data_IF_329999597717
#
_entry.id   IF_329999597717
#
_cell.length_a   1.000
_cell.length_b   1.000
_cell.length_c   1.000
_cell.angle_alpha   90.00
_cell.angle_beta   90.00
_cell.angle_gamma   90.00
#
_symmetry.space_group_name_H-M   'P 1'
#
loop_
_entity.id
_entity.type
_entity.pdbx_description
1 polymer ?
#
# COMPACT_ATOMS: atom_id res chain seq x y z
N UNK A 1 45.04 -23.69 -29.18
CA UNK A 1 44.20 -24.68 -29.13
C UNK A 1 42.69 -23.86 -28.84
N UNK A 2 42.03 -22.87 -29.42
CA UNK A 2 42.00 -23.10 -30.98
C UNK A 2 40.70 -24.22 -31.51
N UNK A 3 39.69 -23.13 -31.84
CA UNK A 3 39.43 -21.70 -32.95
C UNK A 3 37.76 -21.94 -32.45
N UNK A 4 37.12 -20.87 -32.91
CA UNK A 4 37.32 -19.45 -33.86
C UNK A 4 36.35 -18.64 -34.19
N UNK A 5 36.10 -17.66 -34.74
CA UNK A 5 34.79 -16.72 -34.69
C UNK A 5 34.54 -16.88 -35.89
N UNK A 6 32.76 -16.24 -36.34
CA UNK A 6 32.28 -15.30 -37.18
C UNK A 6 30.92 -14.55 -36.58
N UNK A 7 31.18 -13.48 -36.20
CA UNK A 7 30.34 -12.83 -37.64
C UNK A 7 28.91 -12.42 -38.04
N UNK A 8 28.12 -11.70 -38.21
CA UNK A 8 28.21 -10.69 -38.89
C UNK A 8 27.25 -9.53 -38.63
N UNK A 9 27.08 -8.16 -39.06
CA UNK A 9 27.21 -6.90 -38.73
C UNK A 9 26.24 -6.42 -39.22
N UNK A 10 25.27 -5.35 -39.46
CA UNK A 10 24.49 -4.91 -39.98
C UNK A 10 24.63 -3.00 -39.64
N UNK A 11 25.24 -2.43 -40.77
CA UNK A 11 24.89 -0.82 -39.92
C UNK A 11 23.87 -0.39 -41.15
N UNK A 12 23.42 1.18 -40.72
CA UNK A 12 23.05 1.99 -41.72
C UNK A 12 21.46 1.58 -42.00
N UNK A 13 20.40 2.72 -42.77
CA UNK A 13 20.32 3.71 -42.54
C UNK A 13 18.89 4.70 -43.67
N UNK A 14 18.44 5.67 -43.26
CA UNK A 14 19.02 6.90 -43.29
C UNK A 14 17.30 7.69 -42.60
N UNK A 15 17.05 8.87 -42.63
CA UNK A 15 16.49 9.87 -42.58
C UNK A 15 16.40 10.76 -44.23
N UNK A 16 16.44 11.94 -44.27
CA UNK A 16 14.61 12.75 -43.69
C UNK A 16 14.06 13.57 -44.84
N UNK A 17 12.87 14.01 -44.24
CA UNK A 17 12.57 15.98 -44.56
C UNK A 17 10.91 15.70 -44.72
N UNK A 18 10.52 16.63 -44.52
CA UNK A 18 9.54 18.53 -44.86
C UNK A 18 8.31 17.67 -46.15
N UNK A 19 7.32 18.45 -45.61
CA UNK A 19 5.58 18.61 -46.18
C UNK A 19 5.86 19.20 -47.42
N UNK A 20 4.82 19.81 -47.77
CA UNK A 20 3.81 21.13 -47.16
C UNK A 20 2.38 21.24 -47.18
N UNK A 21 1.71 22.38 -47.39
CA UNK A 21 0.55 22.38 -47.32
C UNK A 21 -0.06 23.00 -48.70
N UNK A 22 -1.32 22.89 -48.98
CA UNK A 22 -2.22 23.72 -49.69
C UNK A 22 -4.19 23.22 -49.26
N UNK A 23 -5.21 23.97 -48.90
CA UNK A 23 -5.40 25.37 -49.43
C UNK A 23 -6.42 24.85 -50.71
N UNK A 24 -7.56 25.78 -50.65
CA UNK A 24 -8.76 25.96 -51.73
C UNK A 24 -9.88 25.26 -51.61
N UNK A 25 -11.65 25.21 -51.87
CA UNK A 25 -12.11 27.11 -52.24
C UNK A 25 -13.15 27.05 -52.38
N UNK A 26 -13.69 28.46 -52.17
CA UNK A 26 -15.50 28.67 -52.65
C UNK A 26 -16.66 28.70 -51.69
N UNK A 27 -17.26 29.24 -51.00
CA UNK A 27 -17.73 30.82 -52.19
C UNK A 27 -19.19 30.56 -52.87
N UNK A 28 -20.10 31.37 -52.35
CA UNK A 28 -21.37 31.69 -52.78
C UNK A 28 -21.44 32.69 -52.41
N UNK A 29 -22.90 33.53 -52.65
CA UNK A 29 -23.00 34.82 -52.81
C UNK A 29 -24.70 35.39 -53.24
N UNK A 30 -24.71 37.03 -52.58
CA UNK A 30 -25.96 37.56 -53.05
C UNK A 30 -27.19 37.21 -51.76
N UNK A 31 -28.10 38.21 -51.79
CA UNK A 31 -28.45 39.60 -52.13
C UNK A 31 -28.98 40.73 -51.67
N UNK A 32 -29.15 41.68 -50.58
CA UNK A 32 -29.00 42.79 -52.02
C UNK A 32 -30.82 42.96 -52.65
N UNK A 33 -31.31 43.79 -52.80
CA UNK A 33 -31.46 45.53 -52.63
C UNK A 33 -33.11 45.66 -52.34
N UNK A 34 -33.92 47.05 -52.02
CA UNK A 34 -32.97 48.35 -50.90
C UNK A 34 -34.26 49.53 -51.32
N UNK A 35 -34.39 50.42 -50.08
CA UNK A 35 -35.08 51.75 -50.17
C UNK A 35 -36.59 51.12 -49.56
N UNK A 36 -37.10 53.12 -49.36
CA UNK A 36 -36.69 54.30 -48.96
C UNK A 36 -37.06 54.64 -47.68
N UNK A 37 -36.82 56.11 -47.53
CA UNK A 37 -36.96 57.03 -46.88
C UNK A 37 -38.17 58.08 -46.68
N UNK A 38 -38.27 58.63 -45.16
CA UNK A 38 -38.79 60.38 -45.51
C UNK A 38 -38.30 60.79 -43.91
N UNK A 39 -37.69 62.46 -44.33
CA UNK A 39 -37.62 63.01 -43.02
C UNK A 39 -37.88 64.20 -42.40
N UNK A 40 -37.43 64.42 -41.11
CA UNK A 40 -37.84 66.14 -40.25
C UNK A 40 -37.63 66.42 -38.55
N UNK A 41 -37.29 67.19 -38.74
CA UNK A 41 -36.72 67.62 -37.07
C UNK A 41 -35.54 67.80 -36.67
N UNK A 42 -35.31 69.57 -37.00
CA UNK A 42 -33.92 69.48 -35.92
C UNK A 42 -34.53 70.74 -34.75
N UNK A 43 -34.11 71.27 -33.92
CA UNK A 43 -32.60 70.58 -33.08
C UNK A 43 -33.21 70.79 -31.96
N UNK A 44 -32.34 70.57 -30.63
CA UNK A 44 -32.26 71.10 -28.77
C UNK A 44 -30.65 71.17 -28.43
N UNK A 45 -30.60 72.14 -28.00
CA UNK A 45 -29.26 72.44 -27.77
C UNK A 45 -28.58 71.35 -25.78
N UNK A 46 -27.74 71.26 -25.78
CA UNK A 46 -26.89 70.71 -24.37
C UNK A 46 -26.63 70.73 -23.27
N UNK A 47 -26.88 69.62 -22.55
CA UNK A 47 -27.01 69.83 -21.15
C UNK A 47 -25.46 69.29 -20.59
N UNK A 48 -24.29 69.73 -20.15
CA UNK A 48 -23.21 69.40 -19.40
C UNK A 48 -23.85 68.80 -18.10
N UNK A 49 -23.28 67.30 -17.82
CA UNK A 49 -23.95 66.38 -16.84
C UNK A 49 -23.19 65.74 -16.23
N UNK A 50 -21.88 65.22 -16.17
CA UNK A 50 -20.73 64.58 -15.69
C UNK A 50 -20.87 63.76 -14.68
N UNK A 51 -20.87 62.82 -15.61
CA UNK A 51 -20.91 61.02 -14.53
C UNK A 51 -19.55 61.01 -14.01
N UNK A 52 -19.59 60.37 -12.30
CA UNK A 52 -18.80 59.90 -12.21
C UNK A 52 -19.37 58.28 -12.49
N UNK A 53 -18.82 57.71 -13.56
CA UNK A 53 -19.76 56.56 -14.03
C UNK A 53 -19.35 55.48 -12.69
N UNK A 54 -20.80 54.50 -12.50
CA UNK A 54 -21.45 53.95 -11.64
C UNK A 54 -20.89 52.01 -12.15
N UNK A 55 -19.16 52.29 -12.68
CA UNK A 55 -18.73 51.07 -12.79
C UNK A 55 -18.71 49.94 -11.45
N UNK A 56 -19.89 49.16 -11.56
CA UNK A 56 -19.67 47.79 -11.13
C UNK A 56 -18.45 47.22 -11.51
N UNK A 57 -17.25 47.15 -10.82
CA UNK A 57 -16.11 46.10 -11.43
C UNK A 57 -16.12 44.93 -10.69
N UNK A 58 -17.29 43.55 -10.26
CA UNK A 58 -17.12 43.10 -10.22
C UNK A 58 -16.18 42.30 -9.28
N UNK A 59 -15.25 42.33 -8.37
CA UNK A 59 -14.32 42.08 -7.46
C UNK A 59 -15.14 40.81 -6.73
N UNK A 60 -16.41 40.06 -6.91
CA UNK A 60 -17.41 39.51 -5.74
C UNK A 60 -16.98 38.12 -6.28
N UNK A 61 -16.78 37.37 -6.84
CA UNK A 61 -16.87 36.30 -7.63
C UNK A 61 -15.75 34.90 -6.97
N UNK A 62 -14.38 35.57 -7.26
CA UNK A 62 -13.08 34.30 -6.60
C UNK A 62 -12.75 34.39 -5.80
N UNK A 63 -13.35 34.87 -4.05
CA UNK A 63 -13.34 34.33 -2.41
C UNK A 63 -14.06 33.11 -2.20
N UNK A 64 -15.46 33.08 -2.69
CA UNK A 64 -16.03 31.27 -2.20
C UNK A 64 -15.31 30.20 -3.09
N UNK A 65 -14.60 30.53 -4.37
CA UNK A 65 -14.11 29.57 -4.94
C UNK A 65 -12.87 29.17 -4.51
N UNK A 66 -12.17 30.41 -4.35
CA UNK A 66 -10.53 30.20 -3.13
C UNK A 66 -11.10 28.96 -1.98
N UNK A 67 -12.03 29.84 -1.12
CA UNK A 67 -13.09 29.00 0.30
C UNK A 67 -13.00 27.88 -0.20
N UNK A 68 -13.88 27.02 -1.46
CA UNK A 68 -13.99 25.69 -1.62
C UNK A 68 -12.83 24.79 -1.68
N UNK A 69 -11.97 25.64 -2.83
CA UNK A 69 -11.16 24.94 -3.21
C UNK A 69 -9.98 25.02 -2.49
N UNK A 70 -9.63 25.61 -1.11
CA UNK A 70 -9.34 25.64 -0.07
C UNK A 70 -10.02 24.20 1.38
N UNK A 71 -10.68 24.47 1.34
CA UNK A 71 -11.47 23.46 1.99
C UNK A 71 -11.46 21.91 1.39
N UNK A 72 -11.76 21.93 -0.07
CA UNK A 72 -11.14 20.08 -0.22
C UNK A 72 -9.59 19.83 -1.02
N UNK A 73 -8.69 21.04 -0.86
CA UNK A 73 -7.43 20.42 -0.65
C UNK A 73 -6.80 20.38 1.06
N UNK A 74 -7.70 20.36 1.89
CA UNK A 74 -7.81 20.23 3.82
C UNK A 74 -8.50 18.99 3.40
N UNK A 75 -9.43 18.95 3.19
CA UNK A 75 -10.39 18.32 3.74
C UNK A 75 -9.91 16.76 2.46
N UNK A 76 -9.33 16.53 1.66
CA UNK A 76 -8.94 15.37 1.05
C UNK A 76 -7.57 14.84 1.84
N UNK A 77 -6.71 15.26 2.50
CA UNK A 77 -5.76 14.17 2.71
C UNK A 77 -6.21 14.44 3.88
N UNK A 78 -6.59 15.25 4.76
CA UNK A 78 -7.20 14.85 5.89
C UNK A 78 -8.22 13.49 6.09
N UNK A 79 -9.13 13.04 5.01
CA UNK A 79 -9.75 12.17 5.17
C UNK A 79 -9.21 10.57 4.69
N UNK A 80 -7.89 11.16 3.99
CA UNK A 80 -6.83 9.76 3.55
C UNK A 80 -6.00 9.13 4.78
N UNK A 81 -5.41 11.06 5.62
CA UNK A 81 -4.96 9.99 6.97
C UNK A 81 -5.68 9.79 7.43
N UNK A 82 -6.73 10.22 7.96
CA UNK A 82 -8.04 9.16 8.55
C UNK A 82 -8.07 7.95 8.57
N UNK A 83 -8.42 7.49 7.21
CA UNK A 83 -8.57 6.06 6.57
C UNK A 83 -7.37 5.56 6.80
N UNK A 84 -6.33 6.08 6.71
CA UNK A 84 -5.33 5.62 7.04
C UNK A 84 -4.69 5.05 8.24
N UNK A 85 -4.87 6.26 9.35
CA UNK A 85 -4.74 5.64 10.79
C UNK A 85 -6.04 4.67 11.71
N UNK A 86 -7.12 4.53 10.96
CA UNK A 86 -7.97 4.03 11.56
C UNK A 86 -9.15 3.00 10.81
N UNK A 87 -8.44 2.42 9.52
CA UNK A 87 -9.22 2.03 8.75
C UNK A 87 -8.08 0.94 7.83
N UNK A 88 -7.64 1.50 6.86
CA UNK A 88 -6.56 0.93 6.16
C UNK A 88 -4.78 1.52 5.80
N UNK A 89 -3.84 0.54 6.27
CA UNK A 89 -2.53 1.68 5.69
C UNK A 89 -1.66 1.15 4.72
N UNK A 90 -1.10 1.64 3.62
CA UNK A 90 -0.49 1.32 2.63
C UNK A 90 1.05 0.45 3.17
N UNK A 91 1.67 -0.17 2.84
CA UNK A 91 2.71 -0.72 3.44
C UNK A 91 3.96 -0.97 2.06
N UNK A 92 5.22 -0.70 1.72
CA UNK A 92 5.52 -1.19 0.90
C UNK A 92 6.29 -2.46 1.67
N UNK A 93 6.59 -3.37 1.06
CA UNK A 93 7.17 -4.89 1.11
C UNK A 93 9.55 -4.55 0.75
N UNK A 94 10.13 -4.70 1.99
CA UNK A 94 11.39 -4.28 1.25
C UNK A 94 12.38 -5.56 1.22
N UNK A 95 11.39 -6.90 1.22
CA UNK A 95 12.22 -7.81 1.82
C UNK A 95 11.52 -9.01 1.09
N UNK A 96 12.18 -10.53 0.50
CA UNK A 96 11.98 -11.40 0.06
C UNK A 96 11.54 -12.51 1.10
N UNK A 97 11.07 -12.14 2.51
CA UNK A 97 11.09 -13.08 3.36
C UNK A 97 9.85 -13.71 3.49
N UNK A 98 9.02 -13.23 3.14
CA UNK A 98 7.96 -13.27 2.62
C UNK A 98 7.14 -13.83 1.31
N UNK A 99 8.48 -14.36 0.32
CA UNK A 99 7.89 -14.94 -1.11
C UNK A 99 7.50 -16.54 -0.71
N UNK A 100 6.66 -17.13 -1.56
CA UNK A 100 6.17 -16.50 -2.54
C UNK A 100 5.46 -15.47 -2.76
N UNK A 101 4.44 -15.57 -1.65
CA UNK A 101 2.97 -14.55 -1.19
C UNK A 101 3.41 -12.83 -1.41
N UNK A 102 4.29 -12.68 -0.64
CA UNK A 102 4.60 -10.82 -0.94
C UNK A 102 6.52 -11.02 -1.40
N UNK A 103 6.30 -9.81 -2.37
CA UNK A 103 7.62 -9.92 -3.36
C UNK A 103 8.25 -8.61 -2.65
N UNK A 104 9.97 -8.31 -3.17
CA UNK A 104 10.34 -7.20 -2.72
C UNK A 104 9.41 -6.43 -4.03
N UNK A 105 9.14 -4.99 -3.15
CA UNK A 105 8.91 -3.72 -3.91
C UNK A 105 6.99 -4.19 -4.24
N UNK A 106 6.38 -5.20 -3.79
CA UNK A 106 4.96 -5.19 -3.50
C UNK A 106 4.55 -3.98 -2.79
N UNK A 107 3.23 -3.06 -3.01
CA UNK A 107 2.82 -2.09 -2.20
C UNK A 107 1.48 -3.01 -1.52
N UNK A 108 1.29 -3.13 -0.15
CA UNK A 108 -0.06 -3.95 0.21
C UNK A 108 -0.96 -2.71 1.01
N UNK A 109 -2.11 -3.21 1.23
CA UNK A 109 -2.96 -2.70 1.99
C UNK A 109 -3.32 -3.02 3.07
N UNK A 110 -2.63 -2.80 4.46
CA UNK A 110 -3.10 -3.39 5.65
C UNK A 110 -4.62 -3.13 6.13
N UNK A 111 -5.36 -4.17 6.77
CA UNK A 111 -6.43 -4.07 7.39
C UNK A 111 -6.05 -3.88 8.86
N UNK A 112 -6.83 -2.39 9.04
CA UNK A 112 -6.62 -2.44 10.93
C UNK A 112 -7.99 -2.27 11.49
N UNK A 113 -9.08 -3.10 10.84
CA UNK A 113 -10.40 -3.18 11.33
C UNK A 113 -10.59 -4.66 11.56
N UNK A 114 -9.59 -5.40 10.54
CA UNK A 114 -9.57 -6.87 11.01
C UNK A 114 -9.94 -7.67 12.53
N UNK A 115 -8.94 -6.67 13.45
CA UNK A 115 -8.92 -6.84 14.70
C UNK A 115 -9.49 -6.33 15.68
N UNK A 116 -9.84 -5.39 15.12
CA UNK A 116 -10.85 -4.12 16.24
C UNK A 116 -12.12 -4.59 16.54
N UNK A 117 -12.60 -5.27 16.19
CA UNK A 117 -14.16 -5.91 16.31
C UNK A 117 -14.27 -6.68 18.10
N UNK A 118 -12.75 -6.78 18.22
CA UNK A 118 -12.70 -8.21 19.29
C UNK A 118 -12.12 -9.65 18.50
N UNK A 119 -12.06 -9.84 17.38
CA UNK A 119 -11.43 -11.11 16.64
C UNK A 119 -10.01 -10.86 16.73
N UNK A 120 -9.29 -11.83 17.55
CA UNK A 120 -7.98 -11.87 16.87
C UNK A 120 -7.30 -12.47 16.22
N UNK A 121 -5.77 -12.58 15.52
CA UNK A 121 -5.28 -13.12 14.99
C UNK A 121 -5.39 -14.36 14.90
N UNK A 122 -5.68 -14.89 13.52
CA UNK A 122 -5.56 -16.65 13.28
C UNK A 122 -4.68 -16.80 12.84
N UNK A 123 -4.33 -18.39 12.87
CA UNK A 123 -3.10 -19.32 12.04
C UNK A 123 -3.41 -19.02 10.75
N UNK A 124 -2.66 -18.77 10.27
CA UNK A 124 -2.54 -18.28 8.51
C UNK A 124 -2.41 -17.17 7.93
N UNK A 125 -3.53 -16.07 9.09
CA UNK A 125 -3.11 -14.89 8.86
C UNK A 125 -1.76 -14.28 8.27
N UNK A 126 -1.49 -13.34 7.44
CA UNK A 126 -0.84 -12.79 6.92
C UNK A 126 -0.92 -11.51 7.69
N UNK A 127 0.32 -10.85 8.68
CA UNK A 127 0.21 -9.78 9.44
C UNK A 127 1.43 -9.04 9.71
N UNK A 128 0.72 -7.54 10.02
CA UNK A 128 2.03 -6.71 9.60
C UNK A 128 2.13 -5.99 11.18
N UNK A 129 3.22 -6.08 12.08
CA UNK A 129 3.73 -5.84 13.77
C UNK A 129 4.40 -4.80 14.25
N UNK A 130 4.35 -4.35 15.05
CA UNK A 130 5.57 -3.40 15.52
C UNK A 130 6.63 -4.49 16.64
N UNK A 131 7.65 -4.92 15.66
CA UNK A 131 8.71 -5.84 16.64
C UNK A 131 9.30 -5.23 17.54
N UNK A 132 9.68 -3.98 18.08
CA UNK A 132 10.23 -3.64 19.23
C UNK A 132 9.80 -4.25 20.12
N UNK A 133 11.12 -4.89 21.04
CA UNK A 133 10.52 -5.59 22.08
C UNK A 133 10.72 -7.18 21.66
N UNK A 134 10.45 -8.11 20.98
CA UNK A 134 10.56 -9.07 20.71
C UNK A 134 11.64 -9.19 19.20
N UNK A 135 11.78 -9.04 18.31
CA UNK A 135 12.65 -8.88 17.09
C UNK A 135 13.95 -7.85 17.48
N UNK A 136 13.52 -6.64 17.57
CA UNK A 136 14.51 -5.86 17.32
C UNK A 136 14.34 -4.86 19.12
N UNK A 137 15.43 -4.72 19.67
CA UNK A 137 15.78 -3.63 20.96
C UNK A 137 14.35 -2.69 20.87
N UNK A 138 13.58 -2.42 21.84
CA UNK A 138 13.08 -1.32 22.22
C UNK A 138 13.72 -0.03 22.25
N UNK A 139 13.69 0.65 21.61
CA UNK A 139 14.70 2.68 21.53
C UNK A 139 13.43 2.88 21.65
N UNK A 140 12.52 3.17 22.82
CA UNK A 140 11.29 3.72 23.01
C UNK A 140 11.49 6.10 23.17
N UNK A 141 11.78 6.34 21.94
CA UNK A 141 12.29 7.81 21.71
C UNK A 141 11.31 8.27 21.05
N UNK A 142 9.77 8.17 20.87
CA UNK A 142 8.56 8.78 19.38
C UNK A 142 8.18 10.04 19.77
N UNK A 143 8.58 11.37 19.45
CA UNK A 143 8.34 12.63 19.07
C UNK A 143 6.79 12.62 18.39
N UNK A 144 6.02 12.61 19.07
CA UNK A 144 4.24 12.72 18.70
C UNK A 144 4.46 13.59 17.27
N UNK A 145 4.67 15.03 17.20
CA UNK A 145 4.85 15.77 16.00
C UNK A 145 5.58 15.02 14.76
N UNK A 146 6.69 14.70 15.26
CA UNK A 146 7.56 14.22 14.81
C UNK A 146 6.78 12.44 13.87
N UNK A 147 5.96 11.66 14.81
CA UNK A 147 5.26 10.60 14.18
C UNK A 147 4.20 11.03 13.28
N UNK A 148 3.29 12.43 13.67
CA UNK A 148 2.59 12.88 12.46
C UNK A 148 2.78 13.09 11.02
N UNK A 149 4.17 14.02 10.87
CA UNK A 149 4.83 14.45 9.57
C UNK A 149 5.22 13.11 9.23
N UNK A 150 5.65 12.10 9.96
CA UNK A 150 5.89 10.49 8.97
C UNK A 150 4.95 9.82 8.63
N UNK A 151 3.99 9.84 9.15
CA UNK A 151 2.74 9.03 8.51
C UNK A 151 1.95 9.53 7.57
N UNK A 152 2.15 10.75 7.32
CA UNK A 152 1.62 11.54 6.11
C UNK A 152 2.83 11.48 5.29
N UNK A 153 4.00 11.30 5.47
CA UNK A 153 4.94 10.97 4.19
C UNK A 153 4.77 9.59 3.64
N UNK A 154 4.66 8.67 4.49
CA UNK A 154 4.44 6.95 4.65
C UNK A 154 3.40 6.96 3.84
N UNK A 155 2.30 7.75 3.85
CA UNK A 155 0.91 7.68 3.38
C UNK A 155 1.07 8.37 2.24
N UNK A 156 2.09 8.86 1.53
CA UNK A 156 2.20 9.58 0.21
C UNK A 156 3.62 8.53 -0.35
N UNK A 157 4.07 7.35 0.41
CA UNK A 157 5.31 6.96 -0.20
C UNK A 157 6.34 7.48 -0.76
N UNK A 158 6.89 8.23 0.56
CA UNK A 158 7.69 9.66 0.71
C UNK A 158 8.26 9.32 1.80
N UNK A 159 8.15 8.44 2.70
CA UNK A 159 8.98 7.61 3.48
C UNK A 159 8.72 6.18 3.90
N UNK A 160 10.05 5.74 3.97
CA UNK A 160 10.01 4.31 4.61
C UNK A 160 9.23 3.76 5.51
N UNK A 161 8.77 2.57 6.06
CA UNK A 161 8.18 1.75 7.36
C UNK A 161 9.59 2.26 8.18
N UNK A 162 9.43 2.32 9.58
CA UNK A 162 10.06 2.51 10.45
C UNK A 162 10.50 0.99 10.61
N UNK A 163 11.95 0.81 10.83
CA UNK A 163 12.93 -0.45 11.14
C UNK A 163 12.62 -1.69 11.81
N UNK A 164 11.07 -1.04 12.67
CA UNK A 164 10.38 -2.00 13.64
C UNK A 164 9.73 -2.73 13.19
N UNK A 165 8.94 -2.20 11.85
CA UNK A 165 8.12 -2.74 11.16
C UNK A 165 7.91 -4.05 10.08
N UNK A 166 7.41 -5.74 11.23
CA UNK A 166 7.65 -6.67 10.11
C UNK A 166 6.48 -7.22 9.47
N UNK A 167 6.09 -7.88 8.71
CA UNK A 167 5.17 -8.85 7.51
C UNK A 167 5.66 -10.45 7.77
N UNK A 168 4.88 -10.58 8.63
CA UNK A 168 5.27 -12.92 8.23
C UNK A 168 3.67 -12.91 8.93
N UNK A 169 3.80 -14.40 8.15
CA UNK A 169 2.55 -15.12 9.12
C UNK A 169 2.03 -15.70 9.97
N UNK A 170 0.53 -15.57 10.51
CA UNK A 170 0.80 -16.39 12.20
C UNK A 170 0.69 -17.87 12.09
N UNK A 171 1.44 -18.47 12.76
CA UNK A 171 2.12 -19.92 12.74
C UNK A 171 1.32 -20.43 14.10
N UNK A 172 1.10 -19.87 14.78
CA UNK A 172 0.72 -20.54 16.22
C UNK A 172 0.10 -19.18 17.15
N UNK A 173 -1.09 -19.56 17.93
CA UNK A 173 -1.68 -18.69 18.42
C UNK A 173 -1.87 -18.48 20.06
N UNK A 174 -2.04 -17.79 20.93
CA UNK A 174 -1.95 -18.02 22.15
C UNK A 174 -2.43 -19.55 22.90
N UNK A 175 -1.58 -19.99 23.57
CA UNK A 175 -1.96 -21.88 23.66
C UNK A 175 -1.49 -22.95 23.06
N UNK A 176 -1.15 -22.46 21.83
CA UNK A 176 -0.70 -23.56 20.38
C UNK A 176 0.78 -24.47 20.99
N UNK A 177 0.79 -25.32 20.98
CA UNK A 177 2.14 -26.44 21.11
C UNK A 177 2.30 -26.22 19.28
N UNK A 178 3.55 -25.76 19.17
CA UNK A 178 4.63 -25.75 17.61
C UNK A 178 5.72 -26.73 17.89
N UNK A 179 5.79 -27.31 16.79
CA UNK A 179 7.04 -28.33 16.70
C UNK A 179 7.28 -28.14 15.63
N UNK A 180 8.70 -28.21 15.40
CA UNK A 180 9.41 -28.44 14.20
C UNK A 180 9.96 -29.58 14.98
N UNK A 181 10.13 -30.61 14.33
CA UNK A 181 9.51 -31.11 13.26
C UNK A 181 9.29 -32.77 13.08
N UNK A 182 7.87 -33.44 12.52
CA UNK A 182 7.50 -34.54 12.56
C UNK A 182 8.43 -35.38 11.51
N UNK A 183 8.32 -36.60 12.01
CA UNK A 183 9.44 -37.65 11.32
C UNK A 183 9.31 -36.78 9.64
N UNK A 184 8.32 -36.79 8.97
CA UNK A 184 8.87 -36.34 7.30
C UNK A 184 9.19 -34.89 7.04
N UNK A 185 9.25 -34.36 8.17
CA UNK A 185 10.02 -33.05 8.33
C UNK A 185 8.91 -31.65 8.09
N UNK A 186 7.40 -32.12 8.53
CA UNK A 186 6.54 -31.01 8.23
C UNK A 186 6.93 -30.27 9.84
N UNK A 187 5.88 -28.83 9.96
CA UNK A 187 5.80 -28.60 11.20
C UNK A 187 4.35 -29.26 11.30
N UNK A 188 4.83 -29.11 13.22
CA UNK A 188 3.39 -29.71 14.20
C UNK A 188 2.32 -28.40 14.36
N UNK A 189 1.63 -28.76 14.58
CA UNK A 189 0.35 -27.59 15.82
C UNK A 189 -0.44 -28.63 16.29
N UNK A 190 -0.37 -28.67 17.84
CA UNK A 190 -1.46 -29.18 18.57
C UNK A 190 -1.29 -30.55 17.70
N UNK A 191 -0.20 -31.42 17.71
CA UNK A 191 -0.06 -32.57 17.36
C UNK A 191 -0.60 -32.81 15.81
N UNK A 192 -1.02 -31.86 15.00
CA UNK A 192 -1.29 -32.04 13.59
C UNK A 192 -0.43 -31.55 13.07
N UNK A 193 0.46 -32.22 11.79
CA UNK A 193 1.52 -31.91 11.06
C UNK A 193 0.45 -31.31 9.70
N UNK A 194 1.52 -30.06 9.70
CA UNK A 194 0.42 -29.21 8.42
C UNK A 194 1.47 -29.43 7.01
N UNK A 195 0.38 -28.87 5.65
CA UNK A 195 1.10 -28.71 4.51
C UNK A 195 0.72 -27.39 4.16
N UNK A 196 1.93 -27.29 4.14
CA UNK A 196 2.09 -25.82 3.57
C UNK A 196 2.58 -25.05 2.57
N UNK A 197 1.18 -25.74 1.45
CA UNK A 197 1.48 -25.00 0.03
C UNK A 197 2.37 -23.74 -0.58
N UNK A 198 2.00 -23.13 0.94
CA UNK A 198 2.94 -21.17 0.79
C UNK A 198 3.73 -21.31 0.44
N UNK A 199 5.18 -22.00 1.23
CA UNK A 199 6.44 -22.04 0.98
C UNK A 199 6.88 -21.51 -0.26
N UNK A 200 7.66 -20.68 0.08
CA UNK A 200 8.76 -20.84 -1.14
C UNK A 200 9.75 -22.46 -1.16
N UNK A 201 9.70 -22.36 -2.70
CA UNK A 201 10.07 -23.81 -3.42
C UNK A 201 11.54 -23.93 -3.18
N UNK A 202 11.49 -25.35 -1.91
CA UNK A 202 12.80 -26.08 -1.74
C UNK A 202 13.11 -25.83 -0.36
N UNK A 203 12.64 -24.76 0.40
CA UNK A 203 12.59 -24.52 2.02
C UNK A 203 11.95 -25.39 2.22
N UNK A 204 12.37 -26.09 3.75
CA UNK A 204 12.06 -27.08 4.50
C UNK A 204 11.23 -26.11 5.65
N UNK A 205 10.31 -26.70 6.26
CA UNK A 205 9.43 -25.75 7.21
C UNK A 205 9.96 -25.25 8.65
N UNK A 206 10.76 -25.81 8.92
CA UNK A 206 11.97 -25.76 9.33
C UNK A 206 13.52 -25.88 9.56
N UNK A 207 15.34 -24.97 9.29
CA UNK A 207 16.01 -25.97 9.98
C UNK A 207 16.38 -25.94 11.25
N UNK A 208 16.01 -24.76 11.94
CA UNK A 208 16.07 -25.14 13.79
C UNK A 208 15.12 -25.92 14.22
N UNK A 209 15.15 -26.55 14.85
CA UNK A 209 14.15 -27.51 15.55
C UNK A 209 14.14 -26.72 16.81
N UNK A 210 12.27 -26.85 17.17
CA UNK A 210 12.02 -26.42 18.23
C UNK A 210 10.53 -27.40 18.64
N UNK A 211 10.13 -26.91 20.13
CA UNK A 211 9.51 -27.57 20.87
C UNK A 211 9.21 -26.33 21.82
N UNK A 212 7.32 -25.52 21.42
CA UNK A 212 7.11 -24.58 21.95
C UNK A 212 6.11 -24.89 22.29
N UNK A 213 5.47 -23.97 23.13
CA UNK A 213 3.66 -23.55 23.84
C UNK A 213 3.87 -21.97 23.77
N UNK A 214 2.83 -21.53 22.71
CA UNK A 214 2.98 -19.95 22.87
C UNK A 214 2.08 -19.17 23.50
N UNK A 215 2.81 -18.64 24.22
CA UNK A 215 1.63 -17.99 25.56
C UNK A 215 0.61 -17.26 25.24
N UNK A 216 -0.61 -17.18 26.16
CA UNK A 216 -1.48 -16.59 26.02
C UNK A 216 -1.62 -14.89 25.75
N UNK A 217 -2.29 -14.38 24.54
CA UNK A 217 -1.85 -12.99 24.32
C UNK A 217 -0.78 -12.78 23.27
N UNK A 218 0.14 -13.68 23.43
CA UNK A 218 1.37 -13.68 21.92
C UNK A 218 0.55 -14.55 20.88
N UNK A 219 1.72 -14.36 20.02
CA UNK A 219 1.61 -15.23 18.64
C UNK A 219 2.90 -16.00 18.58
N UNK A 220 2.81 -16.81 17.56
CA UNK A 220 4.58 -17.20 17.09
C UNK A 220 4.41 -17.01 15.34
N UNK A 221 5.56 -16.53 14.82
CA UNK A 221 5.77 -15.79 13.70
C UNK A 221 6.48 -16.60 12.62
N UNK A 222 6.47 -17.38 11.71
CA UNK A 222 6.98 -17.40 10.54
C UNK A 222 7.11 -16.73 9.27
N UNK A 223 7.93 -16.48 8.70
CA UNK A 223 8.43 -15.74 7.17
C UNK A 223 7.59 -17.26 6.08
N UNK A 224 7.25 -17.08 4.97
CA UNK A 224 6.88 -18.16 4.01
C UNK A 224 8.01 -18.74 2.70
N UNK A 225 9.22 -17.72 3.20
CA UNK A 225 10.61 -17.85 2.82
C UNK A 225 11.18 -18.04 3.91
N UNK A 226 11.15 -19.13 4.44
CA UNK A 226 11.77 -19.93 5.80
C UNK A 226 13.41 -19.40 5.80
N UNK A 227 14.10 -20.19 4.78
CA UNK A 227 15.51 -20.12 4.34
C UNK A 227 16.16 -18.76 4.82
N UNK A 228 14.96 -17.16 4.42
CA UNK A 228 15.46 -15.76 3.94
C UNK A 228 14.58 -14.81 5.32
N UNK A 229 13.82 -15.85 6.24
CA UNK A 229 13.15 -15.25 6.95
C UNK A 229 14.00 -15.30 8.30
N UNK A 230 14.26 -13.74 9.16
CA UNK A 230 15.09 -13.79 9.90
C UNK A 230 13.05 -13.59 11.03
N UNK A 231 12.49 -14.22 12.22
CA UNK A 231 11.12 -14.53 12.24
C UNK A 231 11.39 -14.94 13.82
N UNK A 232 10.39 -15.76 14.86
CA UNK A 232 10.33 -16.30 15.77
C UNK A 232 11.38 -17.04 16.21
N UNK A 233 11.72 -18.15 15.05
CA UNK A 233 13.08 -18.87 14.79
C UNK A 233 14.03 -18.42 15.50
N UNK A 234 14.31 -17.27 15.21
CA UNK A 234 15.86 -16.62 15.12
C UNK A 234 15.73 -15.84 16.27
N UNK A 235 14.81 -15.50 17.66
CA UNK A 235 14.94 -15.57 18.83
C UNK A 235 14.78 -16.54 19.93
N UNK A 236 15.15 -17.83 19.38
CA UNK A 236 14.40 -18.71 20.53
C UNK A 236 15.80 -18.50 21.82
N UNK A 237 15.26 -18.19 22.72
CA UNK A 237 16.36 -18.29 24.35
C UNK A 237 16.56 -16.79 24.24
N UNK A 238 16.15 -15.79 23.63
CA UNK A 238 15.94 -14.58 23.85
C UNK A 238 14.81 -13.62 24.65
N UNK A 239 15.21 -12.97 25.18
CA UNK A 239 13.81 -12.43 26.59
C UNK A 239 12.73 -12.31 25.88
N UNK A 240 11.37 -13.10 26.16
CA UNK A 240 10.46 -13.12 25.23
C UNK A 240 10.05 -14.30 24.02
N UNK A 241 11.17 -15.20 23.82
CA UNK A 241 11.53 -16.20 23.15
C UNK A 241 11.40 -16.39 21.80
N UNK A 242 11.58 -15.27 21.17
CA UNK A 242 10.85 -14.57 19.73
C UNK A 242 9.09 -15.06 19.72
N UNK A 243 8.58 -15.17 20.80
CA UNK A 243 6.84 -14.53 20.69
C UNK A 243 6.64 -12.89 20.81
N UNK A 244 5.44 -12.41 19.73
CA UNK A 244 5.04 -11.55 19.17
C UNK A 244 3.61 -10.85 19.92
N UNK A 245 3.47 -10.06 21.25
CA UNK A 245 2.17 -9.52 21.56
C UNK A 245 1.17 -8.96 20.90
N UNK A 246 0.11 -10.09 21.13
CA UNK A 246 -0.97 -9.59 19.72
C UNK A 246 -1.50 -8.01 19.77
N UNK A 247 -1.05 -7.15 20.90
CA UNK A 247 -1.53 -5.99 20.79
C UNK A 247 -0.34 -4.90 19.89
N UNK A 248 0.82 -5.85 19.59
CA UNK A 248 1.55 -5.08 18.55
C UNK A 248 1.35 -5.19 17.01
N UNK A 249 0.22 -6.14 17.04
CA UNK A 249 -0.37 -6.01 15.66
C UNK A 249 -0.94 -5.11 15.25
N UNK A 250 -0.55 -4.51 13.63
CA UNK A 250 -1.05 -3.13 13.12
C UNK A 250 -2.75 -3.25 12.45
N UNK A 251 -2.34 -4.89 12.07
CA UNK A 251 -3.42 -4.85 10.86
C UNK A 251 -2.96 -6.25 9.79
N UNK A 252 -4.06 -7.15 9.06
CA UNK A 252 -3.92 -8.04 8.13
C UNK A 252 -3.59 -7.59 6.42
N UNK A 253 -2.66 -8.24 6.08
CA UNK A 253 -2.17 -8.05 4.45
C UNK A 253 -3.35 -8.41 3.78
N UNK A 254 -4.62 -7.54 3.50
CA UNK A 254 -6.06 -8.21 3.00
C UNK A 254 -5.60 -8.02 1.19
N UNK A 255 -4.72 -7.49 0.76
CA UNK A 255 -4.89 -6.68 -0.30
C UNK A 255 -3.13 -6.60 -1.22
N UNK A 256 -2.99 -6.79 -1.94
CA UNK A 256 -1.91 -6.41 -2.93
C UNK A 256 -2.32 -5.47 -3.98
N UNK A 257 -1.70 -3.92 -3.81
CA UNK A 257 -2.37 -2.95 -4.18
C UNK A 257 -1.06 -2.42 -5.77
N UNK A 258 -0.05 -3.00 -5.81
CA UNK A 258 1.01 -2.63 -7.08
C UNK A 258 1.87 -3.85 -7.26
N UNK A 259 2.44 -3.82 -7.72
CA UNK A 259 2.24 -3.70 -8.90
C UNK A 259 0.96 -4.51 -9.70
N UNK A 260 0.18 -3.74 -10.30
CA UNK A 260 -1.00 -4.03 -11.18
C UNK A 260 -0.77 -5.23 -11.88
N UNK A 261 0.10 -6.13 -11.73
CA UNK A 261 0.56 -7.53 -12.54
C UNK A 261 0.45 -8.46 -11.47
N UNK A 262 0.19 -8.02 -10.15
CA UNK A 262 0.15 -8.75 -9.22
C UNK A 262 -1.03 -8.26 -7.93
N UNK A 263 -1.73 -7.56 -8.51
CA UNK A 263 -2.97 -6.68 -7.49
C UNK A 263 -3.91 -7.91 -7.18
N UNK A 264 -4.24 -7.64 -6.35
CA UNK A 264 -5.17 -8.52 -5.43
C UNK A 264 -5.07 -9.25 -3.92
N UNK A 265 -5.88 -10.05 -3.84
CA UNK A 265 -5.55 -10.80 -2.66
C UNK A 265 -4.09 -11.56 -2.41
N UNK A 266 -3.30 -11.64 -1.29
CA UNK A 266 -1.77 -12.37 -1.13
C UNK A 266 -2.19 -13.91 -1.00
N UNK A 267 -1.57 -14.37 -1.64
CA UNK A 267 -1.42 -16.10 -1.55
C UNK A 267 -1.98 -16.60 -0.07
N UNK A 268 -3.19 -16.98 -0.04
CA UNK A 268 -3.81 -17.63 1.35
C UNK A 268 -2.64 -19.14 1.93
N UNK A 269 -3.36 -19.76 3.04
CA UNK A 269 -2.76 -20.40 3.89
C UNK A 269 -2.76 -21.80 2.87
N UNK A 270 -3.65 -22.39 2.10
CA UNK A 270 -3.88 -23.69 1.44
C UNK A 270 -4.64 -24.34 1.67
N UNK A 271 -5.24 -24.10 2.98
CA UNK A 271 -5.51 -24.86 3.86
C UNK A 271 -5.08 -25.87 4.91
N UNK A 272 -3.73 -25.19 5.07
CA UNK A 272 -2.54 -25.71 6.41
C UNK A 272 -2.66 -25.78 7.42
N UNK A 273 -3.65 -25.41 7.94
CA UNK A 273 -4.25 -25.18 9.03
C UNK A 273 -5.91 -25.08 9.60
N UNK A 274 -6.28 -25.91 8.44
CA UNK A 274 -7.85 -26.73 8.58
C UNK A 274 -7.43 -27.43 9.52
N UNK A 275 -8.48 -28.02 10.42
CA UNK A 275 -8.45 -29.07 11.28
C UNK A 275 -7.31 -29.28 12.47
N UNK A 276 -6.54 -28.45 12.62
CA UNK A 276 -5.84 -28.03 13.93
C UNK A 276 -6.88 -28.01 14.94
N UNK A 277 -6.67 -28.47 15.86
CA UNK A 277 -7.51 -28.25 16.97
C UNK A 277 -7.51 -27.05 17.88
N UNK A 278 -7.95 -26.57 18.53
CA UNK A 278 -7.67 -25.63 19.17
C UNK A 278 -7.10 -26.03 20.04
N UNK A 279 -6.75 -25.43 20.81
CA UNK A 279 -5.53 -24.89 21.82
C UNK A 279 -6.12 -25.82 23.06
N UNK A 280 -5.16 -26.86 23.57
CA UNK A 280 -5.52 -27.73 25.14
C UNK A 280 -5.72 -27.00 26.11
N UNK A 281 -6.57 -26.61 26.92
CA UNK A 281 -6.55 -25.67 27.79
C UNK A 281 -5.69 -26.31 29.11
N UNK A 282 -4.98 -27.44 29.15
CA UNK A 282 -4.17 -28.28 30.15
C UNK A 282 -2.82 -27.84 30.23
N UNK A 283 -2.23 -26.80 29.87
CA UNK A 283 -1.16 -26.35 30.18
C UNK A 283 -0.81 -24.89 31.06
N UNK A 284 -1.47 -24.85 31.73
CA UNK A 284 -1.43 -23.64 32.73
C UNK A 284 -1.09 -24.08 34.54
#
# INVERSE_FOLDING_TARGET
MDTEEQHTKRDRSSGPAKGPQERSRFSRSGSSEDRPADPGGLPGEPGDGNEPGRGDGGRTGRRPALRRAALICAALPAAVLLLSAFVVQPFLIPSGSMEPTLRVGDRVFVNKLAYRSGSAPARGDVVVFDGAGSFVPDTAGRNPVAGLLRGAAAVLGLADPPDTDFVKRVVGVGGDHVVCCDRDGRLEVNGTPLDEEYLHTGDAPSRVPFDIVVPGGTLWMMGDHRDRSSDSRSHLGEPGGGMVPVDRVIGRVDLIGWPWSRAGAPTGSGGAFDGVPAPDGSHG
#
